data_IF_986322813507
#
_entry.id   IF_986322813507
#
_cell.length_a   1.000
_cell.length_b   1.000
_cell.length_c   1.000
_cell.angle_alpha   90.00
_cell.angle_beta   90.00
_cell.angle_gamma   90.00
#
_symmetry.space_group_name_H-M   'P 1'
#
loop_
_entity.id
_entity.type
_entity.pdbx_description
1 polymer ?
#
# COMPACT_ATOMS: atom_id res chain seq x y z
N UNK A 1 17.12 71.17 -31.46
CA UNK A 1 16.10 70.15 -31.33
C UNK A 1 16.13 68.90 -31.95
N UNK A 2 16.27 68.00 -31.38
CA UNK A 2 16.18 66.50 -31.80
C UNK A 2 15.20 66.17 -31.59
N UNK A 3 13.96 65.99 -32.71
CA UNK A 3 12.61 64.82 -32.42
C UNK A 3 13.18 63.55 -31.90
N UNK A 4 13.09 63.16 -31.05
CA UNK A 4 13.25 61.56 -30.13
C UNK A 4 12.07 60.60 -31.23
N UNK A 5 12.32 60.21 -32.42
CA UNK A 5 11.47 59.32 -32.80
C UNK A 5 10.83 58.20 -32.08
N UNK A 6 10.08 57.63 -31.10
CA UNK A 6 9.40 56.75 -30.50
C UNK A 6 9.23 55.57 -31.40
N UNK A 7 10.19 54.61 -30.89
CA UNK A 7 9.52 53.52 -31.79
C UNK A 7 8.74 52.94 -31.38
N UNK A 8 7.79 52.48 -32.78
CA UNK A 8 6.33 51.62 -32.18
C UNK A 8 6.95 50.50 -31.89
N UNK A 9 6.27 50.44 -30.38
CA UNK A 9 6.12 49.08 -29.51
C UNK A 9 5.05 48.15 -30.24
N UNK A 10 5.50 46.99 -30.79
CA UNK A 10 4.72 46.17 -31.35
C UNK A 10 6.03 45.28 -31.99
N UNK A 11 6.74 44.49 -31.48
CA UNK A 11 7.30 43.85 -32.47
C UNK A 11 6.24 42.51 -31.96
N UNK A 12 5.50 42.29 -32.59
CA UNK A 12 4.68 40.82 -33.26
C UNK A 12 5.59 39.19 -32.29
N UNK A 13 4.91 38.70 -31.79
CA UNK A 13 5.65 37.42 -31.44
C UNK A 13 6.15 36.77 -32.45
N UNK A 14 7.24 36.46 -33.14
CA UNK A 14 7.32 35.57 -34.04
C UNK A 14 6.66 34.27 -33.81
N UNK A 15 5.99 33.76 -35.11
CA UNK A 15 5.50 32.54 -34.91
C UNK A 15 5.94 31.53 -34.42
N UNK A 16 7.41 31.45 -34.83
CA UNK A 16 8.00 30.25 -34.20
C UNK A 16 8.04 30.59 -32.66
N UNK A 17 8.16 31.24 -31.93
CA UNK A 17 8.04 31.31 -30.49
C UNK A 17 6.57 30.98 -29.84
N UNK A 18 5.76 31.15 -30.39
CA UNK A 18 4.24 30.43 -30.52
C UNK A 18 4.29 29.34 -30.41
N UNK A 19 4.70 28.72 -31.87
CA UNK A 19 4.55 27.81 -32.29
C UNK A 19 5.68 26.03 -31.00
N UNK A 20 6.87 27.13 -30.66
CA UNK A 20 7.64 26.43 -29.61
C UNK A 20 6.90 26.13 -28.33
N UNK A 21 5.86 27.09 -27.65
CA UNK A 21 5.50 27.24 -26.37
C UNK A 21 4.14 25.55 -26.73
N UNK A 22 3.86 25.89 -27.71
CA UNK A 22 2.52 25.12 -28.15
C UNK A 22 3.15 23.67 -28.02
N UNK A 23 4.41 23.65 -28.37
CA UNK A 23 5.16 22.28 -28.47
C UNK A 23 5.41 21.89 -26.96
N UNK A 24 6.57 22.55 -26.17
CA UNK A 24 6.47 22.39 -25.20
C UNK A 24 5.72 21.91 -23.87
N UNK A 25 3.96 22.65 -24.77
CA UNK A 25 2.70 22.15 -23.86
C UNK A 25 2.31 20.93 -24.35
N UNK A 26 2.30 20.63 -25.29
CA UNK A 26 1.94 19.34 -25.99
C UNK A 26 2.91 18.03 -25.13
N UNK A 27 4.22 18.39 -25.05
CA UNK A 27 5.24 17.30 -24.66
C UNK A 27 5.40 17.56 -23.15
N UNK A 28 4.25 18.38 -22.22
CA UNK A 28 4.33 17.92 -20.70
C UNK A 28 2.70 17.49 -20.75
N UNK A 29 1.78 17.66 -21.46
CA UNK A 29 0.69 17.04 -21.25
C UNK A 29 0.83 15.81 -21.53
N UNK A 30 1.78 14.76 -22.70
CA UNK A 30 1.85 13.69 -22.94
C UNK A 30 2.59 13.08 -21.80
N UNK A 31 4.04 13.91 -21.45
CA UNK A 31 4.30 13.36 -19.65
C UNK A 31 3.61 12.90 -19.13
N UNK A 32 2.42 14.05 -18.34
CA UNK A 32 1.66 13.73 -17.49
C UNK A 32 0.78 12.91 -17.43
N UNK A 33 0.52 12.60 -18.45
CA UNK A 33 -0.51 11.38 -19.13
C UNK A 33 0.43 10.61 -18.63
N UNK A 34 1.73 9.74 -18.70
CA UNK A 34 2.31 8.92 -18.80
C UNK A 34 2.46 8.65 -17.53
N UNK A 35 2.72 9.92 -16.56
CA UNK A 35 3.04 9.82 -15.05
C UNK A 35 1.90 9.28 -14.35
N UNK A 36 0.99 9.35 -15.03
CA UNK A 36 -0.72 9.12 -14.46
C UNK A 36 -0.59 7.40 -14.25
N UNK A 37 0.36 6.31 -15.11
CA UNK A 37 0.42 5.05 -15.29
C UNK A 37 0.73 4.70 -13.92
N UNK A 38 0.20 3.83 -12.95
CA UNK A 38 0.86 3.70 -11.70
C UNK A 38 2.00 2.79 -11.85
N UNK A 39 2.11 1.89 -13.40
CA UNK A 39 3.47 1.33 -13.94
C UNK A 39 4.38 2.14 -13.99
N UNK A 40 4.56 2.90 -14.34
CA UNK A 40 6.29 4.06 -14.72
C UNK A 40 6.56 4.37 -13.62
N UNK A 41 5.92 3.94 -11.69
CA UNK A 41 6.51 4.44 -10.86
C UNK A 41 6.98 2.97 -9.97
N UNK A 42 6.41 2.20 -11.22
CA UNK A 42 7.56 0.78 -10.33
C UNK A 42 8.64 0.46 -10.35
N UNK A 43 9.59 1.20 -11.02
CA UNK A 43 11.19 1.26 -10.54
C UNK A 43 11.92 1.76 -10.33
N UNK A 44 11.03 2.81 -9.42
CA UNK A 44 11.32 3.90 -7.91
C UNK A 44 11.16 3.00 -7.16
N UNK A 45 10.16 2.10 -6.85
CA UNK A 45 9.77 1.01 -6.28
C UNK A 45 10.75 0.13 -6.00
N UNK A 46 11.97 -0.17 -5.51
CA UNK A 46 13.00 -1.54 -5.91
C UNK A 46 12.55 -2.98 -6.11
N UNK A 47 11.23 -3.14 -6.39
CA UNK A 47 10.64 -4.38 -6.61
C UNK A 47 11.22 -5.36 -7.55
N UNK A 48 12.15 -4.52 -8.09
CA UNK A 48 12.27 -5.53 -9.62
C UNK A 48 13.54 -6.12 -9.63
N UNK A 49 14.29 -6.56 -8.20
CA UNK A 49 15.22 -7.18 -7.88
C UNK A 49 15.40 -8.75 -6.37
N UNK A 50 14.38 -9.24 -6.55
CA UNK A 50 14.14 -10.06 -5.79
C UNK A 50 13.32 -11.50 -6.51
N UNK A 51 13.32 -10.98 -7.23
CA UNK A 51 12.13 -12.03 -8.34
C UNK A 51 13.04 -12.89 -9.25
N UNK A 52 14.24 -12.36 -9.41
CA UNK A 52 15.13 -13.01 -10.75
C UNK A 52 15.94 -13.80 -10.66
N UNK A 53 16.09 -14.63 -9.16
CA UNK A 53 17.49 -15.58 -9.08
C UNK A 53 16.46 -16.79 -8.17
N UNK A 54 16.10 -17.23 -9.71
CA UNK A 54 16.65 -18.66 -9.30
C UNK A 54 15.29 -19.44 -10.64
N UNK A 55 15.99 -20.72 -11.45
CA UNK A 55 15.53 -21.21 -12.21
C UNK A 55 15.61 -21.41 -13.71
N UNK A 56 16.78 -21.31 -14.56
CA UNK A 56 16.77 -22.00 -15.71
C UNK A 56 16.60 -23.74 -15.88
N UNK A 57 15.84 -24.27 -16.00
CA UNK A 57 16.40 -25.43 -16.87
C UNK A 57 15.26 -25.85 -17.49
N UNK A 58 15.47 -26.37 -18.82
CA UNK A 58 14.66 -26.10 -19.49
C UNK A 58 13.61 -27.21 -19.89
N UNK A 59 12.50 -26.82 -20.52
CA UNK A 59 11.33 -28.01 -21.53
C UNK A 59 10.59 -27.64 -22.15
N UNK A 60 10.20 -27.92 -23.73
CA UNK A 60 9.90 -27.20 -24.70
C UNK A 60 8.40 -27.04 -24.42
N UNK A 61 8.35 -25.85 -24.90
CA UNK A 61 6.48 -25.10 -25.49
C UNK A 61 5.60 -25.66 -26.72
N UNK A 62 5.63 -26.57 -26.66
CA UNK A 62 3.93 -26.88 -27.66
C UNK A 62 3.55 -27.57 -27.08
N UNK A 63 2.17 -27.53 -26.71
CA UNK A 63 1.14 -28.53 -26.44
C UNK A 63 0.34 -28.91 -25.35
N UNK A 64 0.34 -27.86 -24.56
CA UNK A 64 -0.40 -27.84 -23.34
C UNK A 64 -1.24 -26.85 -23.65
N UNK A 65 -2.96 -27.36 -24.15
CA UNK A 65 -4.16 -26.37 -23.83
C UNK A 65 -4.48 -26.54 -22.14
N UNK A 66 -4.65 -25.32 -21.57
CA UNK A 66 -4.53 -25.02 -19.96
C UNK A 66 -6.04 -26.02 -19.62
N UNK A 67 -5.52 -27.50 -19.08
CA UNK A 67 -7.15 -27.74 -18.34
C UNK A 67 -7.26 -27.02 -17.17
N UNK A 68 -9.08 -26.46 -17.22
CA UNK A 68 -8.95 -25.57 -16.14
C UNK A 68 -9.18 -25.75 -14.60
N UNK A 69 -8.60 -27.36 -14.52
CA UNK A 69 -8.81 -27.87 -13.46
C UNK A 69 -7.63 -28.74 -12.45
N UNK A 70 -6.53 -28.02 -12.69
CA UNK A 70 -5.57 -28.12 -11.90
C UNK A 70 -5.75 -28.29 -10.16
N UNK A 71 -5.58 -29.68 -9.69
CA UNK A 71 -6.01 -28.87 -8.08
C UNK A 71 -4.70 -28.18 -7.57
N UNK A 72 -4.65 -27.18 -6.80
CA UNK A 72 -3.60 -26.45 -6.25
C UNK A 72 -2.96 -27.20 -5.54
N UNK A 73 -2.24 -27.72 -5.27
CA UNK A 73 -0.85 -28.49 -3.95
C UNK A 73 -0.87 -27.89 -2.98
N UNK A 74 -2.10 -26.97 -2.24
CA UNK A 74 -1.99 -26.90 -0.85
C UNK A 74 -2.82 -27.88 -0.03
N UNK A 75 -1.65 -28.64 0.62
CA UNK A 75 -1.78 -29.27 1.82
C UNK A 75 -2.84 -28.81 3.52
N UNK A 76 -4.10 -28.47 2.68
CA UNK A 76 -5.29 -27.90 3.78
C UNK A 76 -5.49 -29.45 4.91
N UNK A 77 -4.78 -28.85 6.21
CA UNK A 77 -5.21 -29.63 7.34
C UNK A 77 -6.61 -29.38 7.80
N UNK A 78 -7.44 -30.39 6.94
CA UNK A 78 -9.12 -29.79 7.33
C UNK A 78 -9.23 -31.17 8.52
N UNK A 79 -9.56 -30.46 9.64
CA UNK A 79 -10.31 -31.53 11.06
C UNK A 79 -11.75 -31.09 11.12
N UNK A 80 -11.95 -32.35 11.07
CA UNK A 80 -13.20 -33.04 10.97
C UNK A 80 -14.18 -32.51 11.92
N UNK A 81 -15.13 -32.04 12.27
CA UNK A 81 -15.99 -30.90 13.19
C UNK A 81 -17.35 -30.51 12.69
N UNK A 82 -18.02 -30.49 13.80
CA UNK A 82 -19.50 -29.47 13.73
C UNK A 82 -19.08 -28.06 13.19
N UNK A 83 -20.07 -27.78 12.04
CA UNK A 83 -19.90 -26.16 11.59
C UNK A 83 -21.06 -25.96 11.26
N UNK A 84 -21.17 -24.68 10.80
CA UNK A 84 -22.04 -23.71 10.39
C UNK A 84 -23.50 -24.39 9.86
N UNK A 85 -23.45 -25.60 9.46
CA UNK A 85 -24.54 -26.28 8.92
C UNK A 85 -25.59 -27.03 9.95
N UNK A 86 -24.62 -27.21 11.36
CA UNK A 86 -25.58 -27.60 12.47
C UNK A 86 -26.31 -26.54 13.29
N UNK A 87 -27.43 -26.91 13.07
CA UNK A 87 -28.49 -25.62 13.95
C UNK A 87 -28.49 -25.34 15.24
N UNK A 88 -27.33 -26.23 16.01
CA UNK A 88 -27.43 -26.26 17.68
C UNK A 88 -25.88 -25.20 17.84
N UNK A 89 -25.13 -25.57 16.80
CA UNK A 89 -23.98 -24.74 16.85
C UNK A 89 -24.00 -23.62 16.02
N UNK A 90 -24.91 -23.11 15.44
CA UNK A 90 -25.12 -21.93 14.32
C UNK A 90 -26.07 -20.85 15.85
N UNK A 91 -26.86 -21.78 16.76
CA UNK A 91 -27.56 -20.54 17.81
C UNK A 91 -26.49 -20.79 18.93
N UNK A 92 -25.59 -21.61 19.17
CA UNK A 92 -24.40 -21.20 19.84
C UNK A 92 -23.64 -19.68 19.40
N UNK A 93 -23.29 -20.34 18.36
CA UNK A 93 -22.34 -19.01 17.58
C UNK A 93 -23.58 -17.86 17.89
N UNK A 94 -24.35 -17.70 17.64
CA UNK A 94 -25.47 -16.54 17.85
C UNK A 94 -25.44 -16.15 19.55
N UNK A 95 -25.84 -16.36 19.89
CA UNK A 95 -25.26 -16.33 21.38
C UNK A 95 -24.09 -15.84 21.84
N UNK A 96 -22.83 -16.23 21.32
CA UNK A 96 -21.64 -16.04 21.69
C UNK A 96 -21.13 -14.50 21.72
N UNK A 97 -21.92 -14.12 19.73
CA UNK A 97 -21.84 -12.90 19.22
C UNK A 97 -22.82 -11.79 19.12
N UNK A 98 -23.97 -12.35 20.24
CA UNK A 98 -24.20 -11.41 20.82
C UNK A 98 -23.33 -10.68 22.19
N UNK A 99 -22.44 -10.86 22.69
CA UNK A 99 -21.87 -10.78 23.45
C UNK A 99 -20.55 -9.80 23.18
N UNK A 100 -20.10 -9.65 21.67
CA UNK A 100 -19.20 -9.08 20.66
C UNK A 100 -19.40 -7.81 20.85
N UNK A 101 -18.62 -6.93 21.36
CA UNK A 101 -18.77 -5.15 21.04
C UNK A 101 -18.14 -4.81 20.44
N UNK A 102 -18.45 -4.17 19.87
CA UNK A 102 -17.74 -3.20 18.09
C UNK A 102 -16.62 -2.04 18.92
N UNK A 103 -15.46 -1.75 18.85
CA UNK A 103 -14.71 -0.34 18.50
C UNK A 103 -14.32 -0.45 19.79
N UNK A 104 -14.18 -1.97 20.53
CA UNK A 104 -13.43 -1.87 21.29
C UNK A 104 -12.34 -2.88 21.15
N UNK A 105 -11.22 -2.92 21.80
CA UNK A 105 -9.83 -4.42 22.11
C UNK A 105 -10.23 -5.52 21.70
N UNK A 106 -9.66 -6.28 21.62
CA UNK A 106 -10.05 -7.44 21.59
C UNK A 106 -10.00 -7.96 22.97
N UNK A 107 -11.24 -8.38 23.48
CA UNK A 107 -11.43 -8.81 24.53
C UNK A 107 -11.49 -10.42 25.50
N UNK A 108 -11.55 -10.80 26.60
CA UNK A 108 -11.77 -12.03 26.41
C UNK A 108 -13.25 -12.81 26.54
N UNK A 109 -14.43 -11.79 26.37
CA UNK A 109 -16.01 -11.75 26.11
C UNK A 109 -15.74 -12.61 24.64
N UNK A 110 -14.69 -12.00 23.78
CA UNK A 110 -14.92 -12.31 22.41
C UNK A 110 -14.17 -13.70 21.97
N UNK A 111 -13.41 -14.33 22.85
CA UNK A 111 -12.91 -15.64 22.88
C UNK A 111 -13.69 -16.50 21.90
N UNK A 112 -14.85 -17.08 23.01
CA UNK A 112 -16.27 -18.11 23.00
C UNK A 112 -16.77 -18.15 20.70
N UNK A 113 -16.77 -16.85 20.41
CA UNK A 113 -17.16 -16.76 19.36
C UNK A 113 -15.80 -16.49 18.63
N UNK A 114 -14.93 -15.58 18.74
CA UNK A 114 -13.50 -16.17 17.82
C UNK A 114 -13.02 -17.46 17.78
N UNK A 115 -12.84 -18.30 19.12
CA UNK A 115 -12.70 -19.72 18.55
C UNK A 115 -13.33 -20.95 17.79
N UNK A 116 -14.62 -20.25 18.54
CA UNK A 116 -15.77 -20.92 17.15
C UNK A 116 -15.48 -20.96 15.90
N UNK A 117 -15.46 -19.77 15.54
CA UNK A 117 -15.38 -19.40 13.96
C UNK A 117 -13.93 -19.85 13.37
N UNK A 118 -12.63 -19.59 14.20
CA UNK A 118 -11.60 -20.46 14.39
C UNK A 118 -11.83 -22.04 14.04
N UNK A 119 -12.63 -22.94 14.70
CA UNK A 119 -12.76 -24.06 14.38
C UNK A 119 -13.61 -24.29 13.48
N UNK A 120 -14.73 -23.44 12.86
CA UNK A 120 -15.53 -23.69 11.66
C UNK A 120 -14.84 -23.13 10.56
N UNK A 121 -13.82 -22.36 10.35
CA UNK A 121 -13.06 -22.41 9.19
C UNK A 121 -11.78 -23.53 8.92
N UNK A 122 -12.33 -23.98 10.37
CA UNK A 122 -10.65 -25.83 9.72
C UNK A 122 -11.90 -26.66 9.53
N UNK A 123 -13.33 -27.10 9.60
CA UNK A 123 -13.72 -28.11 9.08
C UNK A 123 -14.44 -28.24 7.70
N UNK A 124 -14.16 -27.32 6.92
CA UNK A 124 -14.34 -26.85 5.55
C UNK A 124 -12.83 -26.56 4.83
N UNK A 125 -12.96 -27.50 3.58
CA UNK A 125 -11.94 -26.96 2.57
C UNK A 125 -12.24 -25.32 1.87
N UNK A 126 -11.43 -24.95 2.07
CA UNK A 126 -11.22 -23.48 1.48
C UNK A 126 -11.70 -23.03 0.12
N UNK A 127 -12.07 -23.93 -0.62
CA UNK A 127 -12.93 -24.16 -2.06
C UNK A 127 -14.68 -24.34 -1.64
N UNK A 128 -15.05 -24.83 -0.75
CA UNK A 128 -16.06 -24.91 -0.63
C UNK A 128 -16.72 -23.47 -0.11
N UNK A 129 -15.54 -23.50 1.15
CA UNK A 129 -15.97 -22.04 1.91
C UNK A 129 -16.37 -20.68 0.74
N UNK A 130 -15.48 -21.23 -0.01
CA UNK A 130 -15.35 -19.62 -1.01
C UNK A 130 -16.74 -19.55 -2.16
N UNK A 131 -17.28 -21.12 -2.33
CA UNK A 131 -18.57 -20.86 -3.11
C UNK A 131 -20.01 -20.11 -1.74
N UNK A 132 -19.40 -20.39 -0.47
CA UNK A 132 -20.81 -20.17 0.17
C UNK A 132 -20.17 -18.47 0.69
N UNK A 133 -19.24 -18.22 0.17
CA UNK A 133 -18.65 -16.49 0.69
C UNK A 133 -19.00 -15.30 -0.27
N UNK A 134 -19.93 -14.32 0.63
CA UNK A 134 -20.19 -13.30 -0.18
C UNK A 134 -19.05 -12.94 -0.36
N UNK A 135 -18.93 -12.04 -1.92
CA UNK A 135 -17.92 -11.27 -2.62
C UNK A 135 -18.15 -10.07 -3.09
N UNK A 136 -19.65 -9.58 -2.77
CA UNK A 136 -20.11 -8.19 -2.98
C UNK A 136 -19.92 -7.45 -1.85
N UNK A 137 -18.99 -7.81 -0.84
CA UNK A 137 -19.20 -6.72 0.31
C UNK A 137 -18.28 -5.68 0.25
N UNK A 138 -19.08 -4.26 -0.04
CA UNK A 138 -18.29 -3.03 0.29
C UNK A 138 -17.79 -2.91 2.17
N UNK A 139 -16.81 -1.99 1.79
CA UNK A 139 -16.39 -1.91 3.01
C UNK A 139 -17.40 -0.63 4.44
N UNK A 140 -17.71 -0.55 3.76
CA UNK A 140 -18.97 0.55 4.34
C UNK A 140 -19.59 -0.25 5.55
N UNK A 141 -19.97 -1.56 4.77
CA UNK A 141 -21.41 -2.31 5.05
C UNK A 141 -20.61 -2.68 6.52
N UNK A 142 -19.78 -3.64 6.50
CA UNK A 142 -19.07 -3.74 7.65
C UNK A 142 -19.23 -2.77 9.22
N UNK A 143 -18.94 -1.25 8.66
CA UNK A 143 -18.62 -0.46 9.46
C UNK A 143 -20.03 0.14 9.88
N UNK A 144 -21.11 0.41 9.16
CA UNK A 144 -22.33 0.79 9.45
C UNK A 144 -23.43 -0.57 9.62
N UNK A 145 -23.31 -1.58 9.35
CA UNK A 145 -24.21 -2.93 9.75
C UNK A 145 -23.14 -4.11 10.31
N UNK A 146 -22.58 -4.05 11.40
CA UNK A 146 -21.50 -4.99 11.39
C UNK A 146 -22.57 -6.33 12.02
N UNK A 147 -23.41 -6.24 12.67
CA UNK A 147 -24.65 -7.25 13.43
C UNK A 147 -24.83 -8.19 12.11
N UNK A 148 -25.30 -7.61 11.12
CA UNK A 148 -25.61 -8.12 9.64
C UNK A 148 -24.76 -9.15 9.08
N UNK A 149 -23.57 -8.68 9.06
CA UNK A 149 -22.37 -9.51 8.63
C UNK A 149 -21.26 -10.78 9.65
N UNK A 150 -21.83 -10.24 10.84
CA UNK A 150 -20.86 -10.95 12.08
C UNK A 150 -21.58 -12.47 11.60
N UNK A 151 -20.43 -13.48 11.44
CA UNK A 151 -20.06 -14.87 11.53
C UNK A 151 -20.76 -15.34 10.01
N UNK A 152 -21.29 -14.33 9.17
CA UNK A 152 -21.04 -14.82 7.77
C UNK A 152 -19.85 -15.21 7.07
N UNK A 153 -19.70 -15.72 5.94
CA UNK A 153 -18.60 -16.08 5.17
C UNK A 153 -18.36 -14.98 4.38
N UNK A 154 -16.91 -14.71 3.89
CA UNK A 154 -16.90 -13.64 2.82
C UNK A 154 -15.63 -13.68 2.70
N UNK A 155 -15.74 -13.13 1.30
CA UNK A 155 -14.32 -13.43 0.38
C UNK A 155 -13.88 -12.09 -0.14
N UNK A 156 -12.40 -11.71 0.61
CA UNK A 156 -11.70 -11.05 0.68
C UNK A 156 -10.34 -10.74 -0.60
N UNK A 157 -10.25 -10.29 -1.41
CA UNK A 157 -8.49 -9.95 -2.19
C UNK A 157 -8.47 -8.80 -1.05
N UNK A 158 -7.20 -9.63 -0.78
CA UNK A 158 -6.08 -8.54 0.11
C UNK A 158 -4.43 -8.49 -0.52
N UNK A 159 -4.28 -7.13 -0.32
CA UNK A 159 -2.95 -7.32 -0.52
C UNK A 159 -2.17 -6.86 0.98
N UNK A 160 -1.88 -8.04 1.54
CA UNK A 160 -1.08 -7.73 2.56
C UNK A 160 0.33 -7.21 2.88
N UNK A 161 0.22 -6.38 3.45
CA UNK A 161 1.50 -6.11 4.29
C UNK A 161 2.33 -6.17 5.53
N UNK A 162 1.73 -6.88 6.43
CA UNK A 162 2.29 -7.24 7.60
C UNK A 162 1.56 -8.74 8.02
N UNK A 163 2.60 -9.62 8.36
CA UNK A 163 1.78 -10.83 9.26
C UNK A 163 2.56 -10.81 10.10
N UNK A 164 1.85 -11.57 11.04
CA UNK A 164 2.55 -11.47 13.05
C UNK A 164 2.10 -13.21 13.12
N UNK A 165 3.21 -13.59 13.97
CA UNK A 165 2.70 -15.10 14.42
C UNK A 165 3.09 -15.46 15.49
N UNK A 166 1.98 -15.59 16.53
CA UNK A 166 2.06 -15.74 18.06
C UNK A 166 1.36 -16.93 18.52
N UNK A 167 1.90 -17.24 19.71
CA UNK A 167 1.48 -18.90 20.22
C UNK A 167 0.25 -18.08 21.93
N UNK A 168 -1.17 -18.58 21.15
CA UNK A 168 -2.46 -18.16 22.12
C UNK A 168 -2.17 -18.94 22.97
N UNK A 169 -2.26 -18.59 24.44
CA UNK A 169 -1.97 -19.05 25.74
C UNK A 169 -2.98 -19.62 26.60
N UNK A 170 -4.48 -20.05 26.00
CA UNK A 170 -5.38 -20.78 26.18
C UNK A 170 -6.52 -20.86 25.09
N UNK A 171 -6.45 -21.98 24.50
CA UNK A 171 -7.40 -22.36 23.14
C UNK A 171 -7.90 -23.82 23.25
N UNK A 172 -9.39 -23.86 22.58
CA UNK A 172 -9.94 -25.04 23.06
C UNK A 172 -9.43 -26.01 21.68
N UNK A 173 -8.79 -25.42 21.22
CA UNK A 173 -8.57 -25.83 19.72
C UNK A 173 -6.75 -26.37 19.35
N UNK A 174 -6.48 -26.37 20.62
CA UNK A 174 -4.72 -26.47 20.74
C UNK A 174 -4.00 -26.39 19.82
N UNK A 175 -4.18 -25.43 19.35
CA UNK A 175 -3.42 -24.54 18.57
C UNK A 175 -1.94 -24.26 18.74
N UNK A 176 -1.03 -24.40 18.42
CA UNK A 176 0.48 -23.95 18.71
C UNK A 176 0.55 -22.62 18.35
N UNK A 177 0.50 -22.31 16.85
CA UNK A 177 0.71 -21.35 16.34
C UNK A 177 -1.16 -20.47 15.25
N UNK A 178 -0.68 -19.45 15.78
CA UNK A 178 -1.67 -18.43 14.69
C UNK A 178 -0.92 -17.56 13.89
N UNK A 179 -1.60 -16.96 13.23
CA UNK A 179 -1.06 -15.94 12.16
C UNK A 179 -1.91 -14.73 12.03
N UNK A 180 -1.46 -13.80 11.96
CA UNK A 180 -2.22 -12.25 11.91
C UNK A 180 -1.89 -11.40 10.96
N UNK A 181 -2.52 -11.80 9.86
CA UNK A 181 -2.11 -10.74 8.60
C UNK A 181 -2.93 -9.32 8.41
N UNK A 182 -2.20 -8.42 8.14
CA UNK A 182 -2.96 -6.49 8.19
C UNK A 182 -3.05 -6.63 6.69
N UNK A 183 -3.76 -6.32 5.54
CA UNK A 183 -3.99 -5.92 4.36
C UNK A 183 -4.73 -4.86 4.01
N UNK A 184 -5.26 -4.83 2.98
CA UNK A 184 -6.30 -3.70 2.48
C UNK A 184 -6.36 -4.38 1.19
N UNK A 185 -8.20 -3.80 1.07
CA UNK A 185 -8.46 -4.63 -0.31
C UNK A 185 -8.75 -3.33 -1.27
N UNK A 186 -8.98 -3.25 -2.89
CA UNK A 186 -8.90 -2.54 -3.30
C UNK A 186 -9.95 -0.93 -3.09
N UNK A 187 -10.93 -1.44 -2.64
CA UNK A 187 -11.95 -0.87 -2.06
C UNK A 187 -11.95 0.11 -0.69
N UNK A 188 -11.39 -0.58 0.14
CA UNK A 188 -10.91 -0.10 1.68
C UNK A 188 -9.83 1.14 1.35
N UNK A 189 -9.01 1.21 0.49
CA UNK A 189 -7.81 2.08 0.39
C UNK A 189 -7.37 2.48 1.47
N UNK A 190 -6.47 3.32 2.74
CA UNK A 190 -6.04 3.47 3.64
C UNK A 190 -6.40 2.47 4.91
N UNK A 191 -7.57 1.93 5.45
CA UNK A 191 -8.13 1.61 6.35
C UNK A 191 -7.61 -0.64 5.75
N UNK A 192 -7.15 -0.59 7.02
CA UNK A 192 -7.32 -2.17 6.68
C UNK A 192 -7.90 -3.05 7.02
N UNK A 193 -7.74 -4.40 7.13
CA UNK A 193 -8.26 -5.45 7.76
C UNK A 193 -7.21 -6.35 8.33
N UNK A 194 -7.92 -6.29 9.74
CA UNK A 194 -6.97 -7.98 10.24
C UNK A 194 -7.35 -8.94 9.99
N UNK A 195 -6.68 -9.94 9.62
CA UNK A 195 -6.97 -11.66 9.28
C UNK A 195 -6.61 -12.17 9.93
N UNK A 196 -7.24 -13.75 10.82
CA UNK A 196 -6.41 -14.67 11.99
C UNK A 196 -6.62 -15.48 11.18
N UNK A 197 -5.67 -16.39 10.94
CA UNK A 197 -5.74 -17.86 10.31
C UNK A 197 -4.68 -18.73 11.02
N UNK A 198 -5.06 -20.35 11.18
CA UNK A 198 -4.44 -20.97 12.21
C UNK A 198 -3.40 -21.68 11.27
N UNK A 199 -3.73 -21.61 9.88
CA UNK A 199 -2.63 -22.18 8.99
C UNK A 199 -1.77 -21.41 7.83
N UNK A 200 -0.85 -21.40 7.51
CA UNK A 200 0.17 -20.70 7.33
C UNK A 200 0.29 -21.12 5.50
N UNK A 201 -0.49 -20.40 5.08
CA UNK A 201 -0.38 -20.87 2.99
C UNK A 201 1.14 -20.67 2.92
N UNK A 202 1.83 -21.79 2.33
CA UNK A 202 2.61 -21.56 1.31
C UNK A 202 3.22 -20.29 0.87
N UNK A 203 4.29 -19.52 0.28
CA UNK A 203 4.59 -18.12 -0.38
C UNK A 203 4.50 -17.07 0.71
N UNK A 204 3.27 -17.64 1.88
CA UNK A 204 3.38 -15.95 2.44
C UNK A 204 4.48 -15.98 3.25
N UNK A 205 5.34 -14.76 2.97
CA UNK A 205 6.47 -14.58 3.82
C UNK A 205 5.88 -13.55 5.72
N UNK A 206 7.14 -13.92 6.52
CA UNK A 206 6.44 -13.47 7.74
C UNK A 206 7.16 -12.51 7.97
N UNK A 207 6.66 -11.13 8.88
CA UNK A 207 7.31 -9.51 8.62
C UNK A 207 6.55 -8.58 8.82
N UNK A 208 7.00 -7.55 9.06
CA UNK A 208 6.47 -6.24 9.24
C UNK A 208 6.42 -5.15 8.17
N UNK A 209 6.91 -6.25 7.18
CA UNK A 209 7.18 -5.32 5.75
C UNK A 209 6.91 -6.50 4.89
N UNK A 210 5.72 -6.87 4.20
CA UNK A 210 5.43 -8.01 3.46
C UNK A 210 4.66 -7.11 1.91
N UNK A 211 4.88 -7.64 0.93
CA UNK A 211 4.01 -7.32 0.09
C UNK A 211 3.41 -8.50 -0.78
N UNK A 212 2.20 -9.17 -0.71
CA UNK A 212 1.57 -10.12 -0.82
C UNK A 212 0.46 -9.93 -1.32
N UNK A 213 -0.42 -10.33 -2.93
CA UNK A 213 -1.95 -10.86 -2.81
C UNK A 213 -1.90 -12.29 -2.43
N UNK A 214 -2.87 -11.90 -1.60
CA UNK A 214 -3.96 -13.34 -0.99
C UNK A 214 -5.45 -13.15 -1.49
N UNK A 215 -6.06 -14.20 -1.34
CA UNK A 215 -7.70 -14.84 -1.48
C UNK A 215 -7.81 -14.70 0.36
N UNK A 216 -8.69 -14.28 0.76
CA UNK A 216 -9.32 -14.27 2.02
C UNK A 216 -10.94 -14.77 2.00
N UNK A 217 -10.84 -15.97 2.60
CA UNK A 217 -12.11 -16.10 2.60
C UNK A 217 -12.42 -16.83 4.29
N UNK A 218 -13.33 -16.51 4.95
CA UNK A 218 -13.43 -16.66 6.24
C UNK A 218 -14.72 -15.80 7.00
N UNK A 219 -14.91 -15.61 8.67
CA UNK A 219 -15.97 -14.93 8.79
C UNK A 219 -15.80 -13.72 9.21
N UNK A 220 -16.74 -12.90 9.51
CA UNK A 220 -16.20 -11.46 10.27
C UNK A 220 -16.87 -12.03 11.72
N UNK A 221 -16.08 -11.39 12.47
CA UNK A 221 -16.07 -11.57 14.01
C UNK A 221 -16.65 -9.94 14.07
N UNK A 222 -15.75 -8.89 14.10
CA UNK A 222 -16.35 -7.64 14.62
C UNK A 222 -15.65 -6.43 14.43
N UNK A 223 -15.11 -5.27 14.29
CA UNK A 223 -14.71 -4.10 14.56
C UNK A 223 -13.54 -3.81 16.16
N UNK A 224 -12.46 -4.23 15.72
CA UNK A 224 -11.36 -4.09 16.56
C UNK A 224 -11.10 -2.97 16.27
N UNK A 225 -10.44 -2.04 17.76
CA UNK A 225 -9.86 -0.82 17.86
C UNK A 225 -8.21 -1.35 18.09
N UNK A 226 -8.06 -0.53 17.89
CA UNK A 226 -5.60 -0.81 17.36
C UNK A 226 -5.36 0.25 17.92
N UNK A 227 -4.06 0.46 18.45
CA UNK A 227 -3.23 1.49 18.30
C UNK A 227 -2.23 1.80 17.22
N UNK A 228 -2.93 2.75 16.70
CA UNK A 228 -1.71 2.91 15.74
C UNK A 228 -0.57 4.35 15.46
N UNK A 229 0.17 3.88 16.19
CA UNK A 229 1.17 5.27 16.81
C UNK A 229 0.69 5.99 17.58
N UNK A 230 0.57 7.26 17.79
CA UNK A 230 -0.26 7.75 18.72
C UNK A 230 -2.04 7.94 18.96
N UNK A 231 -2.67 7.56 17.79
CA UNK A 231 -3.79 7.54 17.12
C UNK A 231 -4.54 5.86 17.39
N UNK A 232 -5.56 6.09 18.15
CA UNK A 232 -6.38 5.01 18.34
C UNK A 232 -7.31 4.98 16.79
N UNK A 233 -6.91 3.75 16.25
CA UNK A 233 -8.21 2.92 14.95
C UNK A 233 -8.71 1.69 15.21
N UNK A 234 -9.53 1.61 14.26
CA UNK A 234 -10.40 0.32 13.91
C UNK A 234 -10.17 -0.23 12.70
N UNK A 235 -10.15 -1.42 12.75
CA UNK A 235 -10.11 -2.60 11.76
C UNK A 235 -10.97 -3.70 11.55
N UNK A 236 -11.80 -4.05 11.04
CA UNK A 236 -12.44 -5.35 10.81
C UNK A 236 -11.12 -6.73 11.29
N UNK A 237 -12.25 -7.22 11.86
CA UNK A 237 -11.36 -8.07 12.39
C UNK A 237 -12.62 -9.51 11.37
N UNK A 238 -11.37 -10.14 10.72
CA UNK A 238 -11.89 -11.46 10.40
C UNK A 238 -11.32 -13.02 10.87
N UNK A 239 -11.85 -13.87 10.63
CA UNK A 239 -11.36 -15.68 11.00
C UNK A 239 -11.53 -16.34 10.03
N UNK A 240 -10.34 -16.81 9.31
CA UNK A 240 -10.32 -17.68 7.92
C UNK A 240 -9.47 -18.56 7.76
N UNK A 241 -9.02 -18.53 6.71
CA UNK A 241 -7.76 -18.97 5.52
C UNK A 241 -7.58 -18.26 5.05
N UNK A 242 -6.15 -18.55 4.03
CA UNK A 242 -6.04 -17.23 3.09
C UNK A 242 -5.38 -18.38 1.62
N UNK A 243 -5.69 -18.34 0.80
CA UNK A 243 -5.05 -18.69 -0.42
C UNK A 243 -3.95 -17.16 -1.14
N UNK A 244 -2.88 -17.94 -2.24
CA UNK A 244 -2.38 -17.47 -2.66
C UNK A 244 -3.64 -16.63 -3.67
N UNK A 245 -3.32 -15.53 -4.18
CA UNK A 245 -4.63 -14.54 -5.44
C UNK A 245 -3.39 -15.51 -6.34
N UNK A 246 -4.60 -16.12 -7.30
CA UNK A 246 -4.37 -16.30 -8.66
C UNK A 246 -3.91 -14.82 -9.66
N UNK A 247 -2.91 -14.58 -9.86
CA UNK A 247 -2.22 -13.85 -10.42
C UNK A 247 -3.11 -13.40 -11.53
N UNK A 248 -4.55 -12.88 -11.74
CA UNK A 248 -4.69 -13.04 -13.11
C UNK A 248 -3.65 -12.56 -14.19
N UNK A 249 -3.34 -13.32 -14.72
CA UNK A 249 -2.06 -13.58 -15.92
C UNK A 249 -3.01 -12.83 -17.13
N UNK A 250 -3.73 -11.51 -16.55
CA UNK A 250 -3.95 -10.25 -17.42
C UNK A 250 -2.59 -10.04 -18.06
N UNK A 251 -2.55 -10.19 -19.54
CA UNK A 251 -1.89 -10.54 -20.47
C UNK A 251 -3.17 -9.42 -21.22
N UNK A 252 -2.73 -8.05 -20.47
CA UNK A 252 -3.04 -7.02 -21.34
C UNK A 252 -2.12 -7.20 -22.29
N UNK A 253 -2.83 -7.91 -23.86
CA UNK A 253 -1.98 -8.02 -24.85
C UNK A 253 -2.13 -6.39 -24.78
N UNK A 254 -0.80 -5.60 -24.72
CA UNK A 254 -0.69 -4.36 -25.19
C UNK A 254 -0.78 -4.52 -26.62
N UNK A 255 -2.18 -3.75 -27.32
CA UNK A 255 -2.91 -4.61 -28.53
C UNK A 255 -1.47 -4.16 -29.13
N UNK A 256 -0.98 -5.05 -30.31
CA UNK A 256 -0.11 -5.07 -31.06
C UNK A 256 -0.08 -3.65 -31.87
N UNK A 257 -1.28 -2.95 -32.21
CA UNK A 257 -1.34 -1.31 -33.00
C UNK A 257 -1.49 -0.72 -32.21
N UNK A 258 -1.33 -0.38 -30.75
CA UNK A 258 -1.44 0.73 -30.40
C UNK A 258 0.33 0.84 -30.05
N UNK A 259 1.14 0.20 -29.97
CA UNK A 259 2.82 -0.41 -29.93
C UNK A 259 2.90 0.22 -31.51
N UNK A 260 2.66 -0.10 -32.69
CA UNK A 260 2.52 0.21 -34.04
C UNK A 260 2.36 1.43 -34.31
N UNK A 261 1.25 2.02 -33.52
CA UNK A 261 0.79 3.79 -33.77
C UNK A 261 1.85 4.54 -32.98
N UNK A 262 2.04 4.47 -32.04
CA UNK A 262 3.00 4.55 -31.25
C UNK A 262 4.18 4.94 -32.02
N UNK A 263 5.04 3.74 -32.82
CA UNK A 263 5.81 3.58 -33.47
C UNK A 263 5.74 4.34 -34.58
N UNK A 264 4.56 4.65 -35.36
CA UNK A 264 3.93 5.38 -37.30
C UNK A 264 4.51 6.46 -36.53
N UNK A 265 3.25 7.16 -35.49
CA UNK A 265 3.44 8.81 -34.67
C UNK A 265 4.98 9.36 -34.59
N UNK A 266 5.11 8.47 -33.61
CA UNK A 266 7.12 8.67 -33.29
C UNK A 266 8.02 9.27 -34.75
N UNK A 267 7.78 8.02 -35.39
CA UNK A 267 8.59 8.38 -37.14
C UNK A 267 7.87 9.02 -38.05
N UNK A 268 7.03 9.82 -37.77
CA UNK A 268 6.32 10.69 -38.46
C UNK A 268 7.35 11.91 -37.77
N UNK A 269 6.79 12.06 -37.05
CA UNK A 269 7.32 13.64 -36.33
C UNK A 269 9.08 13.55 -36.17
N UNK A 270 9.75 12.41 -36.06
CA UNK A 270 11.22 12.16 -36.21
C UNK A 270 11.49 13.06 -37.53
N UNK A 271 10.89 12.34 -38.33
CA UNK A 271 10.56 12.83 -40.14
C UNK A 271 10.46 13.80 -40.21
N UNK A 272 9.71 14.56 -39.79
CA UNK A 272 9.21 15.78 -40.29
C UNK A 272 10.52 16.61 -39.52
N UNK A 273 10.42 16.56 -37.68
CA UNK A 273 11.63 16.97 -37.26
C UNK A 273 13.28 17.28 -38.11
N UNK A 274 13.78 15.84 -38.99
CA UNK A 274 14.64 16.26 -39.87
C UNK A 274 14.82 16.84 -41.00
N UNK A 275 13.53 17.04 -41.36
CA UNK A 275 13.29 17.81 -42.92
C UNK A 275 13.15 19.03 -42.53
N UNK A 276 12.50 19.34 -41.21
CA UNK A 276 12.29 20.66 -40.94
C UNK A 276 14.06 21.63 -40.46
N UNK A 277 14.77 20.50 -39.71
CA UNK A 277 16.17 20.66 -39.87
C UNK A 277 16.81 20.94 -40.64
N UNK A 278 16.51 19.99 -42.03
CA UNK A 278 17.31 20.26 -43.39
C UNK A 278 16.96 21.45 -44.45
N UNK A 279 15.62 21.54 -44.25
CA UNK A 279 15.29 23.04 -45.36
C UNK A 279 15.84 24.15 -44.16
N UNK A 280 15.73 24.38 -42.75
CA UNK A 280 15.63 26.02 -42.32
C UNK A 280 17.28 25.72 -41.53
N UNK A 281 17.81 24.68 -40.86
CA UNK A 281 19.41 24.46 -41.08
C UNK A 281 20.86 25.18 -41.72
N UNK A 282 20.13 24.53 -43.12
CA UNK A 282 21.24 24.55 -44.29
C UNK A 282 20.73 26.16 -44.69
N UNK A 283 19.71 26.94 -44.71
CA UNK A 283 19.64 28.59 -44.73
C UNK A 283 20.45 29.10 -43.21
N UNK A 284 21.66 28.91 -43.07
CA UNK A 284 22.43 29.91 -42.35
C UNK A 284 22.80 30.92 -43.23
N UNK A 285 22.63 32.45 -43.06
CA UNK A 285 22.65 32.98 -43.37
C UNK A 285 24.34 32.75 -43.46
N UNK A 286 25.20 32.99 -44.84
CA UNK A 286 26.15 33.23 -44.87
C UNK A 286 26.58 34.68 -43.82
N UNK A 287 27.43 34.71 -42.67
CA UNK A 287 27.57 36.02 -42.50
C UNK A 287 28.46 36.60 -43.36
N UNK A 288 28.07 37.31 -44.28
CA UNK A 288 29.57 38.05 -45.51
C UNK A 288 30.35 38.63 -44.15
N UNK A 289 31.66 37.98 -43.79
CA UNK A 289 32.51 39.02 -42.74
C UNK A 289 32.69 39.96 -43.78
N UNK A 290 32.21 41.13 -43.69
CA UNK A 290 33.24 42.67 -44.48
C UNK A 290 34.58 42.46 -43.52
N UNK A 291 35.80 41.64 -44.05
CA UNK A 291 36.92 41.93 -43.58
C UNK A 291 37.04 43.81 -43.30
N UNK A 292 36.59 44.09 -42.23
CA UNK A 292 37.08 45.74 -41.91
C UNK A 292 38.73 45.39 -41.47
N UNK A 293 39.75 45.57 -42.57
CA UNK A 293 41.14 45.81 -42.29
C UNK A 293 41.62 47.12 -41.77
N UNK A 294 41.47 47.58 -40.32
CA UNK A 294 41.90 48.39 -39.66
C UNK A 294 42.85 47.68 -38.69
N UNK A 295 44.02 47.16 -38.63
CA UNK A 295 45.32 48.20 -38.26
C UNK A 295 45.45 47.98 -36.24
N UNK A 296 46.78 47.53 -36.32
CA UNK A 296 47.04 47.07 -34.63
C UNK A 296 47.86 48.97 -34.34
N UNK A 297 46.96 49.06 -32.85
CA UNK A 297 47.78 49.74 -32.12
C UNK A 297 47.56 49.83 -30.70
N UNK A 298 48.28 49.18 -29.76
CA UNK A 298 48.72 48.82 -28.27
C UNK A 298 47.20 48.75 -27.29
N UNK A 299 48.08 47.82 -26.75
CA UNK A 299 47.86 47.34 -25.50
C UNK A 299 48.18 48.62 -24.38
N UNK A 300 47.28 49.20 -23.36
CA UNK A 300 47.75 49.69 -22.27
C UNK A 300 47.56 48.23 -20.73
N UNK A 301 48.97 48.21 -20.48
CA UNK A 301 48.95 47.49 -19.41
C UNK A 301 48.64 47.51 -18.17
N UNK A 302 47.44 48.21 -17.61
CA UNK A 302 47.25 48.78 -16.44
C UNK A 302 45.81 48.19 -15.74
N UNK A 303 44.91 47.53 -15.80
CA UNK A 303 44.04 46.73 -15.05
C UNK A 303 44.24 45.48 -14.17
N UNK A 304 45.46 45.33 -13.62
CA UNK A 304 45.92 44.48 -12.77
C UNK A 304 46.57 45.10 -11.58
N UNK A 305 45.68 46.01 -10.82
CA UNK A 305 46.08 47.08 -9.45
C UNK A 305 44.47 46.89 -8.90
N UNK A 306 44.52 46.30 -7.99
CA UNK A 306 43.21 46.09 -7.22
C UNK A 306 42.74 47.30 -6.11
N UNK A 307 41.34 46.97 -5.38
CA UNK A 307 41.18 47.84 -4.27
C UNK A 307 40.41 46.10 -3.42
N UNK A 308 41.04 45.52 -2.62
CA UNK A 308 40.96 45.86 -1.55
C UNK A 308 39.69 46.89 -0.68
N UNK A 309 38.89 45.98 -0.12
CA UNK A 309 38.75 46.74 1.14
C UNK A 309 36.53 47.71 0.48
N UNK A 310 35.93 46.64 1.01
CA UNK A 310 34.93 47.60 1.78
C UNK A 310 33.67 46.47 2.60
N UNK A 311 33.83 47.24 4.08
CA UNK A 311 33.05 46.72 5.12
C UNK A 311 31.63 46.66 4.87
N UNK A 312 31.29 46.10 5.98
CA UNK A 312 29.40 46.46 6.07
C UNK A 312 28.13 45.92 5.28
N UNK A 313 27.31 45.27 6.52
CA UNK A 313 26.03 45.38 6.75
C UNK A 313 26.14 43.97 7.62
N UNK A 314 26.25 43.46 8.83
CA UNK A 314 25.46 43.33 10.01
C UNK A 314 23.64 43.51 9.54
N UNK A 315 23.18 42.19 9.44
CA UNK A 315 22.02 41.74 9.55
C UNK A 315 21.61 40.89 10.65
N UNK A 316 21.62 41.55 11.47
CA UNK A 316 20.80 41.17 12.78
C UNK A 316 20.13 40.30 12.44
N UNK A 317 20.07 38.74 12.57
CA UNK A 317 19.00 38.08 13.01
C UNK A 317 18.86 37.32 13.79
N UNK A 318 18.24 38.40 15.00
CA UNK A 318 17.41 37.94 16.14
C UNK A 318 16.19 37.17 16.05
N UNK A 319 16.14 35.74 16.01
CA UNK A 319 15.27 35.04 16.18
C UNK A 319 14.83 33.94 17.02
N UNK A 320 14.28 34.29 17.84
CA UNK A 320 13.45 33.42 18.78
C UNK A 320 14.35 32.18 19.37
N UNK A 321 14.80 32.26 20.53
CA UNK A 321 15.36 31.25 21.32
C UNK A 321 13.59 30.61 22.25
N UNK A 322 13.08 29.74 21.23
CA UNK A 322 11.86 29.12 21.59
C UNK A 322 12.12 27.76 22.88
N UNK A 323 12.13 28.78 24.48
CA UNK A 323 12.50 27.74 25.64
C UNK A 323 11.11 27.55 25.28
N UNK A 324 11.70 25.75 25.63
CA UNK A 324 11.16 24.58 25.41
C UNK A 324 10.51 24.32 26.80
N UNK A 325 10.08 25.49 27.67
CA UNK A 325 9.60 24.62 29.32
C UNK A 325 8.94 23.53 28.98
N UNK A 326 9.68 22.51 29.42
CA UNK A 326 9.30 21.54 30.04
C UNK A 326 8.47 21.05 31.45
N UNK A 327 7.23 21.37 31.40
CA UNK A 327 6.63 20.61 32.48
C UNK A 327 6.97 19.54 33.32
N UNK A 328 7.58 19.56 34.18
CA UNK A 328 7.82 17.68 35.34
C UNK A 328 6.56 18.47 35.90
N UNK A 329 5.51 17.77 35.48
CA UNK A 329 4.75 16.82 36.29
C UNK A 329 4.63 15.69 36.74
N UNK A 330 5.86 15.45 37.87
CA UNK A 330 5.90 14.10 38.61
C UNK A 330 4.39 14.41 39.72
N UNK A 331 3.39 13.69 38.65
CA UNK A 331 2.33 13.46 39.91
C UNK A 331 2.64 11.92 40.60
N UNK A 332 3.15 11.73 41.45
CA UNK A 332 3.36 10.62 42.44
C UNK A 332 2.23 10.12 42.75
N UNK A 333 1.63 8.99 42.12
CA UNK A 333 0.59 8.53 42.49
C UNK A 333 1.07 7.18 42.83
N UNK A 334 0.81 8.17 44.48
CA UNK A 334 0.84 6.40 45.37
C UNK A 334 0.03 5.50 45.30
N UNK A 335 0.20 4.45 45.51
CA UNK A 335 -0.03 2.82 45.27
C UNK A 335 -0.86 3.08 46.68
N UNK A 336 -2.40 2.72 46.55
CA UNK A 336 -2.95 2.21 47.96
C UNK A 336 -2.36 0.88 48.24
N UNK A 337 -2.60 0.52 49.92
CA UNK A 337 -2.36 -0.60 50.57
C UNK A 337 -2.57 -1.74 49.84
N UNK A 338 -2.21 -2.55 49.85
CA UNK A 338 -3.02 -4.14 49.70
C UNK A 338 -3.54 -4.85 51.04
N UNK A 339 -5.45 -4.73 51.20
CA UNK A 339 -5.91 -5.25 51.98
C UNK A 339 -5.85 -6.39 51.77
N UNK A 340 -5.20 -7.52 52.91
CA UNK A 340 -5.07 -8.94 53.19
C UNK A 340 -6.60 -9.58 52.91
N UNK A 341 -6.81 -9.89 52.11
CA UNK A 341 -8.16 -11.03 52.35
C UNK A 341 -8.20 -11.79 53.54
N UNK A 342 -8.97 -12.09 54.36
CA UNK A 342 -8.84 -13.05 55.52
C UNK A 342 -8.90 -14.14 55.10
N UNK A 343 -7.54 -15.15 55.91
CA UNK A 343 -8.06 -16.93 55.60
C UNK A 343 -9.50 -16.95 56.21
N UNK A 344 -10.53 -17.97 55.46
CA UNK A 344 -11.44 -18.70 55.53
C UNK A 344 -11.22 -19.64 56.10
N UNK A 345 -11.14 -20.23 57.26
CA UNK A 345 -11.08 -21.75 57.90
C UNK A 345 -12.04 -22.61 57.73
N UNK A 346 -11.72 -23.66 57.14
CA UNK A 346 -12.58 -24.82 56.97
C UNK A 346 -12.72 -25.76 58.14
N UNK A 347 -13.91 -25.04 58.36
CA UNK A 347 -15.00 -25.48 59.61
C UNK A 347 -14.94 -27.25 59.28
N UNK A 348 -14.55 -28.24 60.77
CA UNK A 348 -14.46 -29.76 60.57
C UNK A 348 -15.78 -30.36 61.72
N UNK A 349 -16.88 -31.04 60.73
CA UNK A 349 -17.96 -31.59 61.35
C UNK A 349 -17.16 -33.08 61.32
N UNK A 350 -18.31 -33.44 62.47
CA UNK A 350 -17.79 -34.35 62.97
C UNK A 350 -18.56 -35.92 62.32
N UNK A 351 -17.44 -37.14 62.26
CA UNK A 351 -17.72 -38.79 62.36
C UNK A 351 -16.78 -38.82 63.62
N UNK A 352 -17.31 -40.41 64.47
CA UNK A 352 -17.91 -40.87 64.42
C UNK A 352 -18.03 -41.90 65.16
N UNK A 353 -19.39 -42.02 66.53
CA UNK A 353 -18.57 -43.22 67.36
C UNK A 353 -18.50 -44.69 67.13
N UNK A 354 -17.52 -45.31 67.81
CA UNK A 354 -17.92 -46.83 67.81
C UNK A 354 -17.76 -47.04 69.55
#
# INVERSE_FOLDING_TARGET
MRRRQARPYGHTVPATRVLSLLMGLAVLGMLYQRTKEPQFWRWMTNESRADSADVSEGTNPKDSLPTPNAPLPTSENIVPGLNETDADELANLRSSLKAVLDRQPLQDLDMSAYWQLMRWSRTRPIAELEKLARRDLPYSHLWEEPDLYRGQPIRLKLHIRRVLKYEPSKNPQDLKLVYEAWGWTEDSRSFPFCVVFPDKPEGLPIGTDVDADFVFVGYFLKWMSYQAFDVKKNAPLLIGRLRPATKAVGSAKTSDWETAFLMLVGGVLLLSFIGWFAIYGLRRPRTIVAATTSAPDQLPDNWLVGTADDSRSEVTAERLRFEIVTPSNAVSVASPPIVAAPATTPDSAPHGRS
#
